data_IF_583432677665
#
_entry.id   IF_583432677665
#
_cell.length_a   1.000
_cell.length_b   1.000
_cell.length_c   1.000
_cell.angle_alpha   90.00
_cell.angle_beta   90.00
_cell.angle_gamma   90.00
#
_symmetry.space_group_name_H-M   'P 1'
#
loop_
_entity.id
_entity.type
_entity.pdbx_description
1 polymer ?
#
# COMPACT_ATOMS: atom_id res chain seq x y z
N UNK A 1 -18.24 -7.45 -28.06
CA UNK A 1 -18.01 -8.25 -26.60
C UNK A 1 -16.60 -8.35 -26.35
N UNK A 2 -15.88 -7.58 -26.22
CA UNK A 2 -14.44 -6.61 -26.39
C UNK A 2 -14.18 -6.28 -24.60
N UNK A 3 -15.10 -5.51 -24.19
CA UNK A 3 -15.38 -4.95 -23.07
C UNK A 3 -15.15 -6.23 -21.54
N UNK A 4 -15.53 -6.91 -21.61
CA UNK A 4 -15.71 -7.94 -20.48
C UNK A 4 -14.09 -8.77 -20.17
N UNK A 5 -13.43 -8.36 -20.90
CA UNK A 5 -11.52 -9.41 -20.61
C UNK A 5 -10.95 -8.02 -19.90
N UNK A 6 -11.02 -6.89 -20.38
CA UNK A 6 -10.57 -5.93 -19.88
C UNK A 6 -10.66 -5.00 -18.59
N UNK A 7 -11.73 -5.49 -18.11
CA UNK A 7 -12.36 -5.05 -17.00
C UNK A 7 -11.67 -5.80 -15.79
N UNK A 8 -11.59 -7.50 -16.45
CA UNK A 8 -11.11 -8.33 -15.72
C UNK A 8 -9.33 -8.39 -15.35
N UNK A 9 -9.08 -7.79 -16.05
CA UNK A 9 -7.85 -7.83 -15.74
C UNK A 9 -7.02 -6.65 -15.22
N UNK A 10 -8.24 -5.06 -15.01
CA UNK A 10 -7.94 -4.33 -13.98
C UNK A 10 -8.10 -4.56 -12.81
N UNK A 11 -9.12 -5.25 -12.53
CA UNK A 11 -9.61 -5.84 -11.24
C UNK A 11 -8.56 -6.66 -10.47
N UNK A 12 -7.94 -7.59 -11.36
CA UNK A 12 -7.35 -8.65 -10.89
C UNK A 12 -5.96 -7.76 -10.63
N UNK A 13 -5.35 -7.20 -11.44
CA UNK A 13 -4.18 -6.03 -11.23
C UNK A 13 -4.52 -4.77 -9.81
N UNK A 14 -5.83 -4.62 -9.81
CA UNK A 14 -5.80 -3.61 -8.89
C UNK A 14 -5.73 -4.59 -7.46
N UNK A 15 -6.61 -5.99 -7.18
CA UNK A 15 -6.10 -6.56 -6.15
C UNK A 15 -5.19 -6.74 -5.77
N UNK A 16 -3.61 -7.09 -6.48
CA UNK A 16 -2.53 -7.28 -6.44
C UNK A 16 -1.74 -6.02 -6.32
N UNK A 17 -2.06 -5.56 -6.55
CA UNK A 17 -1.07 -4.03 -5.95
C UNK A 17 -2.03 -3.72 -4.47
N UNK A 18 -3.20 -3.68 -4.31
CA UNK A 18 -3.63 -3.81 -2.99
C UNK A 18 -2.94 -4.32 -2.24
N UNK A 19 -3.28 -5.80 -2.33
CA UNK A 19 -2.42 -6.81 -1.38
C UNK A 19 -0.64 -6.75 -1.08
N UNK A 20 0.05 -5.85 -1.96
CA UNK A 20 1.06 -5.22 -1.93
C UNK A 20 1.49 -4.50 -0.87
N UNK A 21 0.35 -3.31 -1.51
CA UNK A 21 0.24 -1.98 0.02
C UNK A 21 0.23 -2.63 1.23
N UNK A 22 -0.90 -3.86 1.41
CA UNK A 22 -0.92 -4.28 2.75
C UNK A 22 0.15 -4.80 3.46
N UNK A 23 1.14 -5.41 2.22
CA UNK A 23 2.35 -6.28 2.88
C UNK A 23 3.11 -5.24 3.46
N UNK A 24 2.93 -4.05 2.66
CA UNK A 24 4.38 -3.37 3.26
C UNK A 24 3.71 -2.31 4.57
N UNK A 25 2.24 -1.83 4.26
CA UNK A 25 1.99 -1.75 5.98
C UNK A 25 1.98 -2.94 7.02
N UNK A 26 1.51 -3.60 6.57
CA UNK A 26 2.32 -5.05 7.55
C UNK A 26 3.62 -4.91 7.89
N UNK A 27 5.03 -4.85 7.08
CA UNK A 27 6.11 -4.77 7.30
C UNK A 27 6.78 -3.58 8.07
N UNK A 28 6.27 -2.53 7.99
CA UNK A 28 6.38 -1.06 8.33
C UNK A 28 5.86 -1.09 10.18
N UNK A 29 4.96 -1.64 10.11
CA UNK A 29 4.13 -1.96 11.15
C UNK A 29 5.25 -2.81 12.76
N UNK A 30 5.77 -3.94 12.10
CA UNK A 30 6.53 -5.41 11.94
C UNK A 30 7.63 -4.23 12.86
N UNK A 31 8.20 -3.78 11.72
CA UNK A 31 9.67 -3.18 11.80
C UNK A 31 9.66 -1.86 13.27
N UNK A 32 8.87 -0.97 13.10
CA UNK A 32 8.18 0.00 14.23
C UNK A 32 8.18 -0.60 15.78
N UNK A 33 7.79 -1.78 15.43
CA UNK A 33 7.89 -2.69 16.41
C UNK A 33 8.71 -3.02 17.65
N UNK A 34 10.12 -3.61 16.12
CA UNK A 34 11.36 -4.07 16.14
C UNK A 34 12.56 -2.94 17.03
N UNK A 35 11.76 -1.73 16.22
CA UNK A 35 12.44 -0.20 16.55
C UNK A 35 12.02 0.54 17.37
N UNK A 36 12.47 0.37 18.86
CA UNK A 36 11.84 1.19 20.37
C UNK A 36 12.35 2.19 20.00
N UNK A 37 13.66 2.62 19.68
CA UNK A 37 13.93 4.20 19.56
C UNK A 37 14.37 4.73 18.25
N UNK A 38 13.69 4.47 17.76
CA UNK A 38 13.11 5.27 16.26
C UNK A 38 13.41 6.73 16.70
N UNK A 39 14.44 7.39 15.76
CA UNK A 39 14.87 8.57 16.00
C UNK A 39 13.41 9.52 15.51
N UNK A 40 13.31 10.85 15.14
CA UNK A 40 12.10 11.62 14.37
C UNK A 40 12.15 11.72 13.30
N UNK A 41 13.55 11.42 12.69
CA UNK A 41 13.84 11.46 11.34
C UNK A 41 13.13 10.37 10.55
N UNK A 42 13.21 8.99 11.38
CA UNK A 42 13.03 7.59 10.77
C UNK A 42 11.85 7.51 11.26
N UNK A 43 10.64 8.08 12.33
CA UNK A 43 9.48 8.17 12.36
C UNK A 43 8.63 9.09 10.84
N UNK A 44 9.03 10.04 10.50
CA UNK A 44 8.80 10.81 9.23
C UNK A 44 8.96 9.86 8.34
N UNK A 45 10.03 8.92 8.30
CA UNK A 45 9.96 8.14 7.21
C UNK A 45 8.60 7.33 7.26
N UNK A 46 8.70 6.75 8.47
CA UNK A 46 7.76 5.43 8.43
C UNK A 46 6.08 6.06 8.15
N UNK A 47 6.04 7.08 8.48
CA UNK A 47 4.56 7.61 8.11
C UNK A 47 4.49 8.32 7.06
N UNK A 48 5.56 8.94 6.54
CA UNK A 48 5.63 8.83 4.56
C UNK A 48 4.82 7.83 3.80
N UNK A 49 5.69 6.56 3.99
CA UNK A 49 5.65 5.17 3.41
C UNK A 49 4.27 5.01 3.78
N UNK A 50 3.99 5.46 4.95
CA UNK A 50 2.42 4.25 5.09
C UNK A 50 1.48 4.99 4.73
N UNK A 51 1.29 6.50 4.68
CA UNK A 51 0.45 7.37 4.22
C UNK A 51 0.68 7.29 2.69
N UNK A 52 1.55 7.18 2.05
CA UNK A 52 1.52 6.74 -0.05
C UNK A 52 1.24 5.70 -0.06
N UNK A 53 0.77 4.34 1.24
CA UNK A 53 0.58 3.69 0.79
C UNK A 53 -0.86 3.73 0.84
N UNK A 54 -1.80 4.00 1.88
CA UNK A 54 -3.13 4.96 1.94
C UNK A 54 -3.61 5.39 0.85
N UNK A 55 -3.09 6.34 0.50
CA UNK A 55 -2.84 7.39 -0.82
C UNK A 55 -3.17 6.31 -2.23
N UNK A 56 -1.86 5.72 -1.91
CA UNK A 56 -2.33 4.54 -3.53
C UNK A 56 -3.69 3.57 -3.45
N UNK A 57 -3.81 3.38 -2.44
CA UNK A 57 -5.02 2.29 -1.88
C UNK A 57 -6.35 3.17 -2.34
N UNK A 58 -6.51 4.78 -2.06
CA UNK A 58 -7.50 5.39 -1.97
C UNK A 58 -7.37 5.55 -3.91
N UNK A 59 -6.22 5.69 -4.54
CA UNK A 59 -6.39 6.17 -5.80
C UNK A 59 -6.74 5.29 -6.77
N UNK A 60 -6.53 4.01 -6.33
CA UNK A 60 -7.07 2.74 -6.76
C UNK A 60 -8.53 2.38 -6.92
N UNK A 61 -9.11 2.86 -5.26
CA UNK A 61 -10.67 2.59 -5.99
C UNK A 61 -11.33 3.58 -6.66
N UNK A 62 -10.46 4.89 -6.90
CA UNK A 62 -11.11 5.84 -8.04
C UNK A 62 -10.92 5.25 -9.81
N UNK A 63 -10.23 3.98 -9.37
CA UNK A 63 -9.87 3.29 -11.11
C UNK A 63 -10.87 2.46 -10.52
#
# INVERSE_FOLDING_TARGET
MEGAAGDGKIRALKHDIKNQLSNIILALNQLEYELPDTTPDQRIYFDTINDSCKKINQLLNEI
#
